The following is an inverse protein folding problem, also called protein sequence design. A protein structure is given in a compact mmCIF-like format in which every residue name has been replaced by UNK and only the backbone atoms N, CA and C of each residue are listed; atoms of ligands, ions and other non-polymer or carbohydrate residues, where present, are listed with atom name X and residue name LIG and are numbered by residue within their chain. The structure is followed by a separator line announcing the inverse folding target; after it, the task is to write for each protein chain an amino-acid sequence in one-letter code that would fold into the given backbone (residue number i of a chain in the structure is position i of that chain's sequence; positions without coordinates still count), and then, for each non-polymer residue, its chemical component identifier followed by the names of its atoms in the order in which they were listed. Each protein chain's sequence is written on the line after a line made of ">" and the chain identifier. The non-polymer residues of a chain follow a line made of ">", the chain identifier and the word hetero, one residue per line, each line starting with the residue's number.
data_IF_569492187577
#
_entry.id   IF_569492187577
#
_cell.length_a   1.000
_cell.length_b   1.000
_cell.length_c   1.000
_cell.angle_alpha   90.00
_cell.angle_beta   90.00
_cell.angle_gamma   90.00
#
_symmetry.space_group_name_H-M   'P 1'
#
loop_
_entity.id
_entity.type
_entity.pdbx_description
1 polymer ?
#
# COMPACT_ATOMS: atom_id res chain seq x y z
N UNK A 1 15.03 -17.92 15.34
CA UNK A 1 13.82 -18.00 14.92
C UNK A 1 12.35 -18.04 15.20
N UNK A 2 11.53 -17.56 14.36
CA UNK A 2 10.34 -17.12 15.32
C UNK A 2 9.76 -18.01 16.55
N UNK A 3 9.34 -17.86 17.82
CA UNK A 3 9.04 -18.69 18.49
C UNK A 3 7.42 -19.31 18.67
N UNK A 4 6.93 -20.04 18.53
CA UNK A 4 5.30 -20.35 18.36
C UNK A 4 5.49 -21.48 19.64
N UNK A 5 3.88 -21.03 19.91
CA UNK A 5 3.45 -21.90 20.99
C UNK A 5 2.37 -22.58 20.40
N UNK A 6 1.74 -22.66 19.43
CA UNK A 6 0.76 -23.17 18.69
C UNK A 6 1.51 -22.57 17.11
N UNK A 7 1.06 -23.25 16.17
CA UNK A 7 1.16 -23.02 14.16
C UNK A 7 0.60 -21.89 14.33
N UNK A 8 0.77 -21.81 13.56
CA UNK A 8 0.71 -19.74 12.29
C UNK A 8 0.59 -20.32 10.96
N UNK A 9 -0.29 -20.01 10.31
CA UNK A 9 0.07 -19.69 8.66
C UNK A 9 0.05 -18.69 8.41
N UNK A 10 1.23 -18.58 7.59
CA UNK A 10 1.41 -17.67 6.35
C UNK A 10 0.50 -17.41 5.59
N UNK A 11 -0.34 -16.73 4.87
CA UNK A 11 -0.98 -16.81 3.40
C UNK A 11 -0.77 -15.17 2.67
N UNK A 12 -1.39 -15.57 1.67
CA UNK A 12 -1.36 -14.42 1.19
C UNK A 12 -2.44 -14.67 -0.30
N UNK A 13 -3.22 -13.85 -1.06
CA UNK A 13 -4.21 -14.31 -2.11
C UNK A 13 -4.31 -13.00 -3.36
N UNK A 14 -4.89 -14.09 -4.62
CA UNK A 14 -4.72 -12.97 -5.40
C UNK A 14 -6.37 -13.04 -5.91
N UNK A 15 -7.16 -11.98 -6.61
CA UNK A 15 -8.37 -11.52 -6.38
C UNK A 15 -9.10 -11.07 -8.42
N UNK A 16 -10.09 -10.80 -7.83
CA UNK A 16 -11.02 -9.98 -9.18
C UNK A 16 -10.60 -8.87 -9.25
N UNK A 17 -10.22 -8.60 -8.08
CA UNK A 17 -10.16 -6.81 -7.59
C UNK A 17 -9.88 -6.50 -6.19
N UNK A 18 -9.88 -5.27 -6.11
CA UNK A 18 -9.94 -4.83 -4.34
C UNK A 18 -10.54 -4.69 -3.50
N UNK A 19 -11.67 -4.38 -3.99
CA UNK A 19 -13.25 -4.89 -3.23
C UNK A 19 -13.41 -5.56 -2.90
N UNK A 20 -13.69 -5.80 -1.48
CA UNK A 20 -13.55 -6.94 -0.93
C UNK A 20 -14.74 -7.93 -0.40
N UNK A 21 -16.11 -6.81 -0.53
CA UNK A 21 -17.16 -7.11 -0.55
C UNK A 21 -17.73 -7.67 -1.91
N UNK A 22 -17.02 -7.24 -3.30
CA UNK A 22 -17.78 -7.85 -4.15
C UNK A 22 -16.92 -9.10 -5.06
N UNK A 23 -15.44 -8.49 -4.99
CA UNK A 23 -14.32 -9.65 -5.82
C UNK A 23 -14.17 -10.53 -5.14
N UNK A 24 -13.52 -11.78 -5.54
CA UNK A 24 -13.76 -13.23 -5.72
C UNK A 24 -12.18 -13.65 -5.51
N UNK A 25 -11.97 -14.40 -4.74
CA UNK A 25 -10.12 -14.85 -4.59
C UNK A 25 -10.04 -15.79 -5.80
N UNK A 26 -8.85 -15.89 -6.77
CA UNK A 26 -8.95 -16.79 -7.37
C UNK A 26 -7.87 -17.39 -7.51
N UNK A 27 -6.75 -17.13 -6.32
CA UNK A 27 -4.97 -18.30 -5.63
C UNK A 27 -5.43 -17.56 -3.77
N UNK A 28 -5.09 -18.94 -4.09
CA UNK A 28 -4.59 -18.98 -2.32
C UNK A 28 -3.40 -19.54 -1.99
N UNK A 29 -2.23 -18.61 -1.46
CA UNK A 29 -0.86 -19.07 -1.32
C UNK A 29 -1.19 -19.19 0.41
N UNK A 30 -0.26 -20.69 0.83
CA UNK A 30 -0.45 -20.90 2.42
C UNK A 30 0.78 -21.52 2.86
N UNK A 31 1.54 -21.29 3.74
CA UNK A 31 2.73 -22.14 4.41
C UNK A 31 2.02 -22.19 5.71
N UNK A 32 2.05 -23.23 6.50
CA UNK A 32 2.11 -23.33 7.75
C UNK A 32 2.72 -23.89 8.98
N UNK A 33 3.62 -22.90 9.58
CA UNK A 33 4.65 -22.72 10.29
C UNK A 33 4.13 -23.99 12.15
N UNK A 34 5.20 -24.90 12.51
CA UNK A 34 5.22 -25.15 13.42
C UNK A 34 5.71 -24.97 14.76
N UNK A 35 5.10 -25.47 16.03
CA UNK A 35 6.24 -24.79 17.31
C UNK A 35 7.73 -25.78 16.97
N UNK A 36 8.20 -27.18 16.24
CA UNK A 36 8.61 -27.30 16.18
C UNK A 36 9.83 -27.33 14.92
N UNK A 37 9.21 -26.18 13.95
CA UNK A 37 9.93 -25.34 13.37
C UNK A 37 9.62 -26.16 11.98
N UNK A 38 9.03 -27.17 11.79
CA UNK A 38 8.36 -27.77 10.66
C UNK A 38 7.30 -27.13 9.70
N UNK A 39 7.33 -27.38 8.64
CA UNK A 39 6.74 -26.48 8.04
C UNK A 39 5.86 -27.55 6.88
N UNK A 40 4.59 -26.97 6.35
CA UNK A 40 3.62 -27.61 5.82
C UNK A 40 3.28 -26.24 4.46
N UNK A 41 3.10 -26.66 3.04
CA UNK A 41 2.92 -25.48 2.18
C UNK A 41 1.93 -25.90 1.28
N UNK A 42 0.85 -25.07 0.85
CA UNK A 42 -0.55 -25.45 0.20
C UNK A 42 -0.68 -23.88 -0.76
N UNK A 43 -0.94 -24.36 -1.90
CA UNK A 43 -1.53 -23.49 -2.78
C UNK A 43 -2.75 -24.11 -3.87
N UNK A 44 -3.97 -23.36 -3.71
CA UNK A 44 -5.09 -23.69 -4.60
C UNK A 44 -5.28 -22.27 -5.75
N UNK A 45 -5.45 -22.93 -6.93
CA UNK A 45 -5.74 -21.78 -8.44
C UNK A 45 -7.39 -22.16 -7.62
N UNK A 46 -8.22 -20.89 -8.02
CA UNK A 46 -10.05 -20.97 -7.83
C UNK A 46 -10.61 -20.40 -8.39
N UNK A 47 -11.44 -21.21 -8.82
CA UNK A 47 -12.53 -20.98 -10.18
C UNK A 47 -13.55 -19.82 -9.10
N UNK A 48 -13.21 -18.60 -9.19
CA UNK A 48 -14.19 -17.37 -8.52
C UNK A 48 -15.55 -17.13 -9.18
N UNK A 49 -16.23 -18.53 -9.92
CA UNK A 49 -17.28 -17.82 -10.85
C UNK A 49 -17.76 -16.82 -11.42
N UNK A 50 -17.11 -15.87 -11.57
CA UNK A 50 -17.09 -14.35 -12.40
C UNK A 50 -15.73 -13.96 -12.88
N UNK A 51 -16.08 -13.51 -13.93
CA UNK A 51 -15.10 -12.94 -14.75
C UNK A 51 -13.75 -12.01 -14.29
N UNK A 52 -12.66 -12.17 -14.70
CA UNK A 52 -11.34 -12.09 -14.01
C UNK A 52 -11.16 -10.89 -14.90
N UNK A 53 -11.01 -9.39 -14.57
CA UNK A 53 -10.61 -8.21 -15.13
C UNK A 53 -9.51 -8.55 -15.68
N UNK A 54 -9.46 -7.44 -16.31
CA UNK A 54 -8.21 -8.00 -17.52
C UNK A 54 -6.89 -7.29 -16.66
N UNK A 55 -7.41 -5.99 -16.08
CA UNK A 55 -6.33 -4.84 -15.47
C UNK A 55 -5.38 -5.92 -13.82
N UNK A 56 -6.74 -7.03 -13.54
CA UNK A 56 -6.41 -7.47 -12.30
C UNK A 56 -4.99 -8.94 -13.14
N UNK A 57 -5.63 -9.60 -13.96
CA UNK A 57 -5.34 -11.11 -14.96
C UNK A 57 -3.18 -10.15 -15.06
N UNK A 58 -3.78 -8.81 -15.63
CA UNK A 58 -2.26 -8.54 -16.00
C UNK A 58 -1.12 -7.93 -14.87
N UNK A 59 -1.88 -7.99 -13.28
CA UNK A 59 -1.13 -7.69 -12.26
C UNK A 59 -0.45 -9.32 -11.69
N UNK A 60 -1.30 -10.20 -11.58
CA UNK A 60 -1.16 -11.60 -10.76
C UNK A 60 -0.93 -12.59 -12.05
N UNK A 61 -1.30 -12.41 -13.24
CA UNK A 61 -0.74 -13.29 -14.74
C UNK A 61 -1.77 -14.52 -14.20
N UNK A 62 -3.23 -14.24 -13.95
CA UNK A 62 -4.29 -15.39 -14.08
C UNK A 62 -4.81 -15.04 -14.63
N UNK A 63 -5.36 -15.78 -15.56
CA UNK A 63 -6.82 -15.75 -16.59
C UNK A 63 -7.73 -16.51 -16.57
N UNK A 64 -8.59 -15.76 -16.97
CA UNK A 64 -10.30 -16.95 -16.78
C UNK A 64 -9.97 -18.40 -17.16
N UNK A 65 -9.04 -18.71 -18.55
CA UNK A 65 -8.76 -20.01 -19.18
C UNK A 65 -8.17 -21.03 -18.17
N UNK A 66 -7.34 -20.33 -16.80
CA UNK A 66 -6.34 -20.79 -16.17
C UNK A 66 -7.52 -21.39 -15.10
N UNK A 67 -8.16 -20.92 -14.73
CA UNK A 67 -8.77 -20.79 -13.62
C UNK A 67 -10.63 -21.91 -14.02
N UNK A 68 -10.68 -21.96 -15.45
CA UNK A 68 -11.46 -23.14 -15.81
C UNK A 68 -11.47 -24.47 -15.09
N UNK A 69 -12.15 -24.85 -14.85
CA UNK A 69 -12.31 -26.48 -14.43
C UNK A 69 -11.52 -26.55 -12.85
N UNK A 70 -11.02 -25.21 -12.18
CA UNK A 70 -10.38 -25.20 -10.92
C UNK A 70 -11.38 -25.71 -9.89
N UNK A 71 -11.11 -25.70 -8.83
CA UNK A 71 -12.23 -26.17 -7.40
C UNK A 71 -12.59 -24.72 -7.23
N UNK A 72 -13.57 -24.30 -6.78
CA UNK A 72 -14.36 -23.52 -6.42
C UNK A 72 -13.93 -22.94 -4.86
N UNK A 73 -14.42 -21.72 -4.32
CA UNK A 73 -13.56 -21.83 -2.85
C UNK A 73 -14.48 -22.43 -1.78
N UNK A 74 -16.20 -22.43 -2.34
CA UNK A 74 -17.08 -24.00 -1.59
C UNK A 74 -16.55 -25.39 -1.10
N UNK A 75 -15.26 -25.86 -2.60
CA UNK A 75 -15.12 -27.11 -2.70
C UNK A 75 -13.73 -27.02 -1.75
N UNK A 76 -12.55 -26.13 -1.49
CA UNK A 76 -11.70 -26.10 -0.82
C UNK A 76 -11.66 -25.58 0.40
N UNK A 77 -12.99 -24.60 0.73
CA UNK A 77 -13.48 -24.25 2.06
C UNK A 77 -13.07 -24.94 3.76
N UNK A 78 -13.57 -26.50 3.38
CA UNK A 78 -12.87 -27.18 4.32
C UNK A 78 -11.62 -27.56 4.49
N UNK A 79 -11.01 -27.70 3.69
CA UNK A 79 -9.38 -28.30 3.57
C UNK A 79 -8.66 -26.82 4.47
N UNK A 80 -9.12 -25.46 3.83
CA UNK A 80 -8.50 -24.53 4.23
C UNK A 80 -9.04 -24.27 5.95
N UNK A 81 -10.08 -24.31 6.22
CA UNK A 81 -10.34 -23.95 7.74
C UNK A 81 -10.24 -24.83 8.62
N UNK A 82 -9.13 -25.91 8.03
CA UNK A 82 -9.13 -27.39 9.08
C UNK A 82 -7.29 -27.18 8.87
N UNK A 83 -6.46 -25.89 8.29
CA UNK A 83 -5.23 -25.33 7.96
C UNK A 83 -5.72 -24.34 8.98
N UNK A 84 -6.33 -23.54 9.22
CA UNK A 84 -5.83 -22.32 10.11
C UNK A 84 -6.53 -22.15 11.25
N UNK A 85 -7.69 -22.92 11.74
CA UNK A 85 -8.59 -23.32 12.72
C UNK A 85 -7.74 -23.01 14.37
N UNK A 86 -6.98 -23.93 14.05
CA UNK A 86 -6.00 -24.15 14.97
C UNK A 86 -4.58 -23.05 15.43
N UNK A 87 -4.50 -22.11 14.60
CA UNK A 87 -3.24 -21.31 13.71
C UNK A 87 -3.39 -19.91 14.31
N UNK A 88 -2.55 -19.60 14.72
CA UNK A 88 -2.54 -17.93 14.24
C UNK A 88 -2.44 -17.13 13.07
N UNK A 89 -2.43 -16.57 12.24
CA UNK A 89 -2.42 -16.09 11.10
C UNK A 89 -0.95 -14.63 10.86
N UNK A 90 -0.14 -15.03 9.72
CA UNK A 90 0.57 -14.64 8.96
C UNK A 90 0.49 -13.75 7.67
N UNK A 91 1.61 -12.64 7.57
CA UNK A 91 1.37 -12.36 6.02
C UNK A 91 2.21 -11.25 5.98
N UNK A 92 1.96 -10.21 4.71
CA UNK A 92 2.10 -8.74 4.57
C UNK A 92 0.94 -8.22 4.31
N UNK A 93 1.03 -7.41 5.28
CA UNK A 93 -0.41 -6.47 4.53
C UNK A 93 -2.00 -6.77 4.28
N UNK A 94 -2.05 -8.30 5.54
CA UNK A 94 -3.28 -9.39 5.57
C UNK A 94 -4.53 -8.66 5.89
N UNK A 95 -3.91 -7.54 6.87
CA UNK A 95 -5.05 -7.45 7.83
C UNK A 95 -6.13 -6.46 7.35
N UNK A 96 -5.99 -5.69 6.15
CA UNK A 96 -6.80 -4.68 5.62
C UNK A 96 -8.01 -5.71 4.22
N UNK A 97 -6.91 -6.55 3.83
CA UNK A 97 -7.09 -6.72 2.71
C UNK A 97 -7.45 -8.78 2.82
N UNK A 98 -6.53 -9.64 2.89
CA UNK A 98 -6.41 -11.08 2.75
C UNK A 98 -7.35 -11.38 4.41
N UNK A 99 -7.47 -10.86 4.99
CA UNK A 99 -8.20 -11.66 6.33
C UNK A 99 -9.80 -10.77 5.59
N UNK A 100 -9.92 -9.42 5.56
CA UNK A 100 -11.56 -9.62 5.01
C UNK A 100 -11.83 -10.40 4.07
N UNK A 101 -11.05 -10.37 2.31
CA UNK A 101 -11.54 -11.37 0.95
C UNK A 101 -11.70 -13.05 1.91
N UNK A 102 -11.18 -13.57 3.09
CA UNK A 102 -11.35 -14.53 2.99
C UNK A 102 -12.28 -15.02 3.84
N UNK A 103 -12.39 -13.89 5.19
CA UNK A 103 -13.63 -13.66 5.75
C UNK A 103 -15.38 -13.89 4.87
N UNK A 104 -15.29 -13.32 3.96
CA UNK A 104 -16.24 -12.82 2.75
C UNK A 104 -16.70 -14.09 1.89
N UNK A 105 -15.47 -14.76 1.84
CA UNK A 105 -15.71 -16.26 0.98
C UNK A 105 -16.24 -16.73 1.74
N UNK A 106 -15.70 -17.25 2.76
CA UNK A 106 -16.57 -17.88 3.93
C UNK A 106 -17.82 -17.81 3.98
N UNK A 107 -18.32 -16.74 4.34
CA UNK A 107 -19.44 -16.01 4.46
C UNK A 107 -20.15 -16.20 3.36
N UNK A 108 -19.76 -15.99 1.73
CA UNK A 108 -20.66 -15.98 1.01
C UNK A 108 -21.35 -17.89 1.00
N UNK A 109 -20.43 -19.04 0.97
CA UNK A 109 -21.27 -20.42 0.93
C UNK A 109 -21.59 -20.13 2.63
N UNK A 110 -21.90 -19.61 3.73
CA UNK A 110 -22.41 -20.00 5.04
C UNK A 110 -21.86 -20.84 5.72
N UNK A 111 -20.72 -20.97 5.73
CA UNK A 111 -19.22 -21.18 6.59
C UNK A 111 -18.43 -19.93 7.08
N UNK A 112 -19.36 -19.13 8.33
CA UNK A 112 -18.33 -17.79 8.49
C UNK A 112 -17.13 -17.81 9.31
N UNK A 113 -16.05 -17.40 8.55
CA UNK A 113 -14.94 -17.30 9.40
C UNK A 113 -14.75 -16.58 10.11
N UNK A 114 -14.12 -16.46 11.54
CA UNK A 114 -13.45 -15.09 12.41
C UNK A 114 -12.27 -15.58 12.91
N UNK A 115 -11.37 -14.38 12.65
CA UNK A 115 -10.44 -14.33 13.02
C UNK A 115 -9.93 -13.27 14.18
N UNK A 116 -11.07 -12.93 15.16
CA UNK A 116 -10.67 -12.07 16.20
C UNK A 116 -10.00 -12.54 17.39
N UNK A 117 -9.88 -14.36 17.65
CA UNK A 117 -9.29 -14.97 18.20
C UNK A 117 -7.93 -15.11 17.92
N UNK A 118 -7.70 -15.36 17.10
CA UNK A 118 -6.51 -15.09 16.50
C UNK A 118 -5.18 -13.86 16.78
N UNK A 119 -3.99 -14.22 17.09
CA UNK A 119 -3.08 -13.15 16.66
C UNK A 119 -2.46 -13.23 15.27
N UNK A 120 -2.27 -11.99 15.26
CA UNK A 120 -1.85 -11.52 13.95
C UNK A 120 -0.69 -11.12 13.99
N UNK A 121 0.35 -11.77 12.85
CA UNK A 121 2.08 -10.80 12.76
C UNK A 121 1.70 -10.52 11.37
N UNK A 122 1.93 -9.36 11.10
CA UNK A 122 1.63 -8.29 9.48
C UNK A 122 2.90 -7.68 9.44
N UNK A 123 3.68 -8.08 8.53
CA UNK A 123 5.21 -7.87 8.36
C UNK A 123 5.04 -6.70 7.69
N UNK A 124 4.81 -6.15 7.35
CA UNK A 124 4.46 -4.66 6.89
C UNK A 124 4.14 -3.91 7.92
N UNK A 125 3.45 -4.08 8.63
CA UNK A 125 3.50 -3.53 9.91
C UNK A 125 4.47 -3.00 10.76
N UNK A 126 5.10 -4.31 10.88
CA UNK A 126 6.39 -4.53 11.16
C UNK A 126 7.17 -3.10 10.84
N UNK A 127 7.46 -3.92 9.25
CA UNK A 127 8.72 -3.05 8.55
C UNK A 127 8.04 -1.25 8.57
N UNK A 128 7.03 -0.77 8.72
CA UNK A 128 6.33 0.31 8.90
C UNK A 128 7.17 0.86 10.37
N UNK A 129 6.74 0.05 11.55
CA UNK A 129 7.09 0.44 12.84
C UNK A 129 8.78 0.48 12.54
N UNK A 130 9.45 -0.30 12.38
CA UNK A 130 10.86 -0.44 12.34
C UNK A 130 11.79 0.24 11.11
N UNK A 131 11.46 0.77 10.19
CA UNK A 131 11.69 1.22 9.45
C UNK A 131 11.53 3.27 9.27
N UNK A 132 11.15 4.15 10.56
CA UNK A 132 11.04 5.38 10.25
C UNK A 132 11.69 6.01 9.21
N UNK A 133 10.93 7.19 9.12
CA UNK A 133 11.92 8.19 7.52
C UNK A 133 11.87 9.20 8.22
N UNK A 134 13.00 9.31 9.41
CA UNK A 134 13.38 10.44 10.10
C UNK A 134 14.84 10.74 9.30
N UNK A 135 15.23 12.19 9.55
CA UNK A 135 16.36 12.85 9.45
C UNK A 135 17.55 11.73 10.29
N UNK A 136 17.14 11.46 11.58
CA UNK A 136 18.29 10.97 12.42
C UNK A 136 18.16 8.60 11.92
N UNK A 137 17.31 8.49 11.33
CA UNK A 137 17.29 7.32 10.50
C UNK A 137 18.19 6.86 9.25
N UNK A 138 17.57 8.16 8.23
CA UNK A 138 18.67 8.57 7.37
C UNK A 138 20.24 8.67 7.93
N UNK A 139 20.53 8.98 8.70
CA UNK A 139 21.69 9.64 9.36
C UNK A 139 22.42 8.07 9.93
N UNK A 140 21.78 7.07 10.22
CA UNK A 140 22.20 5.65 10.84
C UNK A 140 22.13 5.31 10.01
N UNK A 141 21.84 5.22 8.84
CA UNK A 141 21.39 4.59 7.89
C UNK A 141 22.32 4.37 6.44
N UNK A 142 22.83 5.80 6.26
CA UNK A 142 24.03 6.37 4.86
C UNK A 142 25.27 6.59 5.71
N UNK A 143 25.39 7.32 7.00
CA UNK A 143 26.55 8.39 7.70
C UNK A 143 26.96 7.32 8.98
N UNK A 144 25.92 6.38 10.09
CA UNK A 144 26.31 5.88 10.53
C UNK A 144 26.96 6.48 12.06
N UNK A 145 26.60 5.62 13.57
CA UNK A 145 26.40 6.22 14.33
C UNK A 145 25.02 6.93 15.38
N UNK A 146 25.78 7.35 15.96
CA UNK A 146 24.38 8.23 17.15
C UNK A 146 24.41 10.21 16.21
N UNK A 147 23.02 10.66 15.62
CA UNK A 147 22.42 11.56 15.57
C UNK A 147 22.36 12.53 16.83
N UNK A 148 23.58 12.94 17.01
CA UNK A 148 23.30 14.00 18.62
C UNK A 148 23.24 15.55 18.01
N UNK A 149 22.34 16.21 19.23
CA UNK A 149 21.90 17.86 19.11
C UNK A 149 20.59 17.93 17.99
N UNK A 150 20.12 16.57 17.41
CA UNK A 150 18.63 17.11 16.80
C UNK A 150 17.66 18.25 17.28
N UNK A 151 16.97 18.40 16.12
CA UNK A 151 16.48 19.91 16.11
C UNK A 151 17.00 20.90 16.81
N UNK A 152 18.32 20.80 16.31
CA UNK A 152 19.45 22.10 15.95
C UNK A 152 19.36 22.81 14.56
N UNK A 153 18.67 23.66 13.98
CA UNK A 153 18.50 23.64 12.36
C UNK A 153 19.90 23.50 11.65
N UNK A 154 21.12 24.42 12.33
CA UNK A 154 22.45 24.15 11.97
C UNK A 154 23.14 22.25 12.02
N UNK A 155 22.66 21.40 12.84
CA UNK A 155 22.77 20.38 13.22
C UNK A 155 22.46 19.38 12.20
N UNK A 156 20.91 19.88 11.66
CA UNK A 156 20.30 19.49 10.80
C UNK A 156 20.72 19.20 9.54
N UNK A 157 21.29 20.49 9.32
CA UNK A 157 21.14 21.19 7.70
C UNK A 157 22.63 19.75 7.30
N UNK A 158 24.02 19.88 8.77
CA UNK A 158 25.02 19.44 8.44
C UNK A 158 24.44 17.76 8.03
N UNK A 159 23.84 17.10 8.84
CA UNK A 159 23.25 15.62 9.31
C UNK A 159 22.64 15.61 7.94
N UNK A 160 21.94 16.58 6.88
CA UNK A 160 21.29 16.28 5.78
C UNK A 160 22.32 16.42 4.68
N UNK A 161 23.22 17.15 4.64
CA UNK A 161 24.72 17.25 3.84
C UNK A 161 25.16 15.93 4.00
N UNK A 162 25.35 15.23 4.79
CA UNK A 162 26.10 14.21 5.14
C UNK A 162 25.43 12.87 4.98
N UNK A 163 23.79 13.15 4.90
CA UNK A 163 23.09 11.83 4.26
C UNK A 163 23.26 12.46 2.91
N UNK A 164 22.77 13.08 2.39
CA UNK A 164 22.83 13.35 1.04
C UNK A 164 24.73 12.44 0.53
N UNK A 165 25.38 12.81 0.98
CA UNK A 165 26.65 12.59 0.53
C UNK A 165 26.69 10.51 0.78
N UNK A 166 25.80 10.26 1.97
CA UNK A 166 26.13 8.77 1.99
C UNK A 166 25.17 7.99 0.64
N UNK A 167 24.25 8.68 0.54
CA UNK A 167 23.57 8.54 -0.82
C UNK A 167 23.86 8.36 -1.76
N UNK A 168 24.80 9.44 -2.41
CA UNK A 168 25.51 9.55 -3.44
C UNK A 168 26.16 8.38 -3.46
N UNK A 169 27.18 7.92 -2.14
CA UNK A 169 28.00 6.58 -2.28
C UNK A 169 27.06 5.20 -2.28
N UNK A 170 26.11 5.30 -1.82
CA UNK A 170 25.20 4.16 -2.14
C UNK A 170 24.59 3.49 -2.87
N UNK A 171 24.25 4.51 -3.65
CA UNK A 171 23.59 4.65 -4.66
C UNK A 171 24.06 4.55 -6.32
N UNK A 172 24.39 4.01 -7.50
CA UNK A 172 25.13 4.23 -8.28
C UNK A 172 24.18 5.07 -9.54
N UNK A 173 22.70 5.07 -9.56
CA UNK A 173 21.70 5.16 -10.43
C UNK A 173 21.19 6.71 -9.72
N UNK A 174 22.44 7.29 -8.96
CA UNK A 174 21.52 8.77 -8.99
C UNK A 174 22.24 9.77 -9.31
N UNK A 175 21.94 10.91 -10.08
CA UNK A 175 22.94 11.66 -10.49
C UNK A 175 23.62 12.70 -9.47
N UNK A 176 24.80 13.01 -9.76
CA UNK A 176 26.14 13.79 -8.73
C UNK A 176 25.87 15.37 -9.39
N UNK A 177 25.15 15.75 -10.17
CA UNK A 177 24.98 17.24 -10.56
C UNK A 177 24.01 17.69 -9.67
N UNK A 178 23.81 18.99 -9.19
CA UNK A 178 22.48 19.61 -8.92
C UNK A 178 21.57 19.72 -9.67
N UNK A 179 21.79 19.85 -11.03
CA UNK A 179 20.48 19.71 -12.17
C UNK A 179 19.85 18.04 -12.02
N UNK A 180 20.33 17.22 -12.11
CA UNK A 180 20.05 15.71 -11.86
C UNK A 180 19.77 15.73 -10.96
N UNK A 181 19.93 15.66 -9.36
CA UNK A 181 19.56 15.81 -8.56
C UNK A 181 18.18 16.38 -8.11
N UNK A 182 18.60 17.83 -8.90
CA UNK A 182 17.05 18.53 -8.77
C UNK A 182 15.49 17.89 -9.52
N UNK A 183 16.21 17.59 -10.70
CA UNK A 183 15.20 16.41 -11.38
C UNK A 183 14.99 15.40 -11.10
N UNK A 184 15.72 14.60 -9.85
CA UNK A 184 14.89 13.26 -9.17
C UNK A 184 14.45 13.55 -8.59
N UNK A 185 14.56 14.33 -7.42
CA UNK A 185 13.56 14.70 -6.34
C UNK A 185 11.97 15.90 -6.89
N UNK A 186 12.36 16.58 -8.25
CA UNK A 186 11.39 17.44 -8.70
C UNK A 186 11.08 17.31 -10.09
N UNK A 187 10.71 15.90 -10.25
CA UNK A 187 10.50 15.66 -12.22
C UNK A 187 10.20 16.91 -13.05
N UNK A 188 10.09 16.91 -13.69
CA UNK A 188 9.96 18.41 -14.94
C UNK A 188 7.97 17.43 -15.34
N UNK A 189 7.36 18.54 -14.45
CA UNK A 189 5.68 18.43 -15.07
C UNK A 189 5.46 19.56 -15.42
N UNK A 190 5.30 20.04 -17.04
CA UNK A 190 4.85 21.48 -17.47
C UNK A 190 3.47 21.21 -17.12
N UNK A 191 2.47 20.62 -16.80
CA UNK A 191 1.34 20.51 -16.04
C UNK A 191 1.44 20.98 -14.64
N UNK A 192 2.41 20.67 -14.36
CA UNK A 192 2.31 20.97 -12.42
C UNK A 192 2.09 22.74 -11.77
N UNK A 193 0.93 23.26 -11.44
CA UNK A 193 0.88 24.14 -11.08
C UNK A 193 1.64 24.86 -9.98
N UNK A 194 1.73 24.18 -9.08
CA UNK A 194 2.28 24.43 -7.48
C UNK A 194 3.64 23.76 -7.27
N UNK A 195 4.06 23.78 -6.33
CA UNK A 195 5.60 23.45 -5.62
C UNK A 195 5.49 22.21 -4.88
N UNK A 196 3.98 22.28 -4.16
CA UNK A 196 3.87 20.66 -3.67
C UNK A 196 2.87 19.90 -4.31
N UNK A 197 2.77 19.98 -5.98
CA UNK A 197 2.72 19.01 -6.84
C UNK A 197 1.01 19.05 -6.10
N UNK A 198 0.21 19.45 -5.91
CA UNK A 198 -1.14 19.44 -5.00
C UNK A 198 -2.06 19.71 -6.56
N UNK A 199 -2.16 20.37 -7.52
CA UNK A 199 -2.77 21.08 -9.00
C UNK A 199 -1.81 20.75 -9.91
N UNK A 200 -2.27 20.49 -11.24
CA UNK A 200 -1.92 20.40 -12.52
C UNK A 200 -2.50 20.64 -13.27
N UNK A 201 -3.25 21.00 -14.63
CA UNK A 201 -3.34 21.23 -15.64
C UNK A 201 -3.62 20.03 -16.21
N UNK A 202 -5.05 19.71 -16.84
CA UNK A 202 -5.69 18.47 -17.17
C UNK A 202 -6.31 19.02 -18.18
N UNK A 203 -6.05 18.89 -19.44
CA UNK A 203 -6.87 18.95 -20.94
C UNK A 203 -6.93 20.66 -20.46
N UNK A 204 -6.45 21.23 -20.31
CA UNK A 204 -6.40 23.07 -20.30
C UNK A 204 -7.36 23.52 -18.97
N UNK A 205 -7.62 22.44 -18.05
CA UNK A 205 -7.95 22.70 -17.06
C UNK A 205 -7.58 22.38 -15.40
N UNK A 206 -7.37 23.07 -14.53
CA UNK A 206 -7.11 22.79 -13.16
C UNK A 206 -7.58 21.97 -12.11
N UNK A 207 -6.82 20.82 -12.21
CA UNK A 207 -7.11 19.76 -11.71
C UNK A 207 -6.76 19.32 -10.52
N UNK A 208 -7.61 18.64 -9.44
CA UNK A 208 -6.68 18.15 -8.36
C UNK A 208 -5.38 16.70 -8.16
N UNK A 209 -4.34 16.63 -7.91
CA UNK A 209 -3.16 15.68 -8.16
C UNK A 209 -3.05 14.69 -7.23
N UNK A 210 -3.57 15.22 -6.32
CA UNK A 210 -3.36 13.94 -4.81
C UNK A 210 -4.95 13.47 -4.57
N UNK A 211 -4.97 12.29 -3.86
CA UNK A 211 -6.22 11.77 -3.14
C UNK A 211 -7.31 11.51 -4.08
N UNK A 212 -8.83 11.00 -3.22
CA UNK A 212 -9.58 10.38 -4.18
C UNK A 212 -9.88 11.53 -5.00
N UNK A 213 -10.26 12.41 -5.15
CA UNK A 213 -9.99 13.47 -6.31
C UNK A 213 -9.26 13.76 -7.04
N UNK A 214 -7.75 13.18 -7.32
CA UNK A 214 -7.28 13.10 -8.14
C UNK A 214 -7.85 12.86 -9.83
N UNK A 215 -7.51 13.72 -10.43
CA UNK A 215 -7.81 13.94 -12.22
C UNK A 215 -9.16 15.38 -12.25
N UNK A 216 -9.97 15.42 -10.90
CA UNK A 216 -10.95 16.21 -11.13
C UNK A 216 -10.69 17.67 -10.94
N UNK A 217 -11.54 18.73 -11.98
CA UNK A 217 -10.98 20.20 -12.16
C UNK A 217 -11.91 20.63 -10.98
N UNK A 218 -11.28 21.63 -10.62
CA UNK A 218 -11.41 22.79 -9.82
C UNK A 218 -12.87 22.74 -9.81
N UNK A 219 -13.56 22.95 -11.10
CA UNK A 219 -14.53 23.94 -11.47
C UNK A 219 -15.41 22.77 -11.47
N UNK A 220 -15.22 21.60 -12.01
CA UNK A 220 -15.86 20.43 -11.35
C UNK A 220 -16.63 20.11 -9.96
N UNK A 221 -15.40 20.25 -9.36
CA UNK A 221 -15.61 20.10 -7.88
C UNK A 221 -16.29 21.19 -7.22
N UNK A 222 -16.63 22.21 -7.49
CA UNK A 222 -16.95 23.96 -7.05
C UNK A 222 -18.52 23.70 -7.20
N UNK A 223 -18.70 23.16 -8.59
CA UNK A 223 -20.08 22.79 -8.79
C UNK A 223 -20.75 21.43 -8.01
N UNK A 224 -20.21 20.47 -7.74
CA UNK A 224 -20.64 19.22 -7.41
C UNK A 224 -20.09 18.53 -6.13
N UNK A 225 -19.59 19.27 -5.43
CA UNK A 225 -18.66 19.01 -4.13
C UNK A 225 -17.59 20.05 -3.58
N UNK A 226 -18.29 21.27 -3.42
CA UNK A 226 -17.68 22.33 -2.96
C UNK A 226 -17.21 22.07 -1.02
N UNK A 227 -17.92 21.08 -0.26
CA UNK A 227 -17.07 20.82 0.94
C UNK A 227 -15.91 20.65 0.57
N UNK A 228 -15.56 19.88 0.18
CA UNK A 228 -14.23 19.55 -0.62
C UNK A 228 -13.06 21.11 -0.62
N UNK A 229 -13.22 21.75 -1.58
CA UNK A 229 -12.77 22.79 -1.49
C UNK A 229 -12.76 23.76 -0.78
N UNK A 230 -13.73 23.88 0.45
CA UNK A 230 -13.78 24.55 1.55
C UNK A 230 -12.98 23.83 2.19
N UNK A 231 -12.81 22.47 2.12
CA UNK A 231 -11.76 21.67 3.44
C UNK A 231 -10.18 22.01 3.11
N UNK A 232 -9.92 22.24 1.63
CA UNK A 232 -8.72 22.87 1.07
C UNK A 232 -8.37 24.21 1.42
N UNK A 233 -9.08 25.07 1.82
CA UNK A 233 -9.06 26.33 2.33
C UNK A 233 -9.06 26.15 3.73
N UNK A 234 -9.39 25.51 4.56
CA UNK A 234 -9.17 25.53 5.95
C UNK A 234 -7.95 24.48 5.72
N UNK A 235 -7.31 23.55 5.59
CA UNK A 235 -6.04 22.73 5.74
C UNK A 235 -4.95 23.38 5.26
N UNK A 236 -3.60 22.61 5.31
CA UNK A 236 -2.39 23.40 5.55
C UNK A 236 -2.17 22.71 4.12
N UNK A 237 -2.64 23.97 3.73
CA UNK A 237 -2.01 23.75 2.19
C UNK A 237 -1.46 25.10 1.93
N UNK A 238 -0.48 25.59 0.85
CA UNK A 238 -0.20 27.02 0.48
C UNK A 238 -1.02 28.18 -0.19
N UNK A 239 -0.88 29.16 0.08
CA UNK A 239 -1.59 30.47 -0.79
C UNK A 239 -2.19 30.15 -2.24
N UNK A 240 -1.12 29.93 -2.85
CA UNK A 240 -1.28 29.45 -4.01
C UNK A 240 -2.33 28.55 -4.44
N UNK A 241 -2.26 27.62 -4.07
CA UNK A 241 -3.26 26.81 -3.95
C UNK A 241 -4.60 27.16 -3.69
N UNK A 242 -4.75 27.76 -2.37
CA UNK A 242 -6.38 28.20 -2.06
C UNK A 242 -6.11 29.77 -2.54
N UNK A 243 -5.78 30.03 -3.25
CA UNK A 243 -5.76 31.33 -4.03
C UNK A 243 -6.74 30.72 -5.27
N UNK A 244 -6.12 29.17 -5.87
CA UNK A 244 -6.73 29.03 -7.41
C UNK A 244 -7.66 28.33 -7.15
N UNK A 245 -8.06 27.83 -5.91
CA UNK A 245 -9.05 27.19 -5.00
C UNK A 245 -10.42 28.29 -5.10
N UNK A 246 -10.16 29.65 -4.31
CA UNK A 246 -11.16 30.54 -4.18
C UNK A 246 -11.50 31.17 -5.48
N UNK A 247 -10.86 31.16 -6.32
CA UNK A 247 -11.23 31.57 -7.78
C UNK A 247 -12.05 30.53 -8.30
N UNK A 248 -11.74 29.21 -8.06
CA UNK A 248 -12.65 28.20 -8.89
C UNK A 248 -14.46 28.88 -7.81
N UNK A 249 -14.33 29.09 -6.50
CA UNK A 249 -15.49 29.04 -5.94
C UNK A 249 -16.43 30.21 -6.15
N UNK A 250 -15.80 31.14 -6.80
CA UNK A 250 -16.41 32.28 -7.14
C UNK A 250 -17.21 32.13 -8.28
#
# INVERSE_FOLDING_TARGET
>A
MLKLTKPIVFFDLEATGINIFEDRIVQIGAVKLFPDNTRTEHEWLVNPKIPIPKESSEIHGITDEMVVGQPTFGDIAQELIELINDSDLGGYNIRYFDIPMLQNEFARIGMPFDAEDKKIIDAMTIFKIKEPRTLSDAYQKYVGGEFKNAHNAMSDIKASIEVLEGQLKTYDDLPDSVDGLHTFCFPDDPDRYDMEGKLKYINGELSINFGKNRGRSLEELAKNERSYLLWILNGSFSEKIKEAVRQALE
#
